data_IF_749969658662
#
_entry.id   IF_749969658662
#
_cell.length_a   1.000
_cell.length_b   1.000
_cell.length_c   1.000
_cell.angle_alpha   90.00
_cell.angle_beta   90.00
_cell.angle_gamma   90.00
#
_symmetry.space_group_name_H-M   'P 1'
#
loop_
_entity.id
_entity.type
_entity.pdbx_description
1 polymer ?
#
# COMPACT_ATOMS: atom_id res chain seq x y z
N UNK A 1 37.40 -21.21 -55.71
CA UNK A 1 36.12 -21.06 -55.33
C UNK A 1 35.44 -20.51 -54.11
N UNK A 2 35.61 -19.32 -53.90
CA UNK A 2 35.76 -18.63 -52.47
C UNK A 2 34.47 -19.15 -52.24
N UNK A 3 33.89 -19.40 -51.17
CA UNK A 3 32.30 -19.80 -50.33
C UNK A 3 31.97 -18.75 -49.59
N UNK A 4 30.75 -17.90 -50.39
CA UNK A 4 30.68 -16.15 -49.88
C UNK A 4 29.59 -16.77 -48.43
N UNK A 5 29.33 -17.57 -48.00
CA UNK A 5 28.74 -18.14 -46.93
C UNK A 5 29.45 -18.44 -45.64
N UNK A 6 30.63 -18.34 -45.76
CA UNK A 6 31.70 -18.47 -44.26
C UNK A 6 31.80 -17.52 -43.50
N UNK A 7 30.56 -17.44 -42.23
CA UNK A 7 30.72 -16.78 -41.49
C UNK A 7 32.21 -16.20 -40.66
N UNK A 8 32.33 -14.82 -40.81
CA UNK A 8 33.71 -14.47 -39.92
C UNK A 8 33.99 -15.34 -38.61
N UNK A 9 34.91 -15.63 -38.44
CA UNK A 9 34.83 -16.22 -36.67
C UNK A 9 34.89 -15.47 -35.64
N UNK A 10 34.46 -14.13 -36.07
CA UNK A 10 34.41 -13.03 -35.55
C UNK A 10 32.95 -12.82 -34.99
N UNK A 11 32.35 -13.89 -35.17
CA UNK A 11 30.90 -13.71 -35.09
C UNK A 11 30.04 -14.71 -33.90
N UNK A 12 30.99 -15.42 -33.43
CA UNK A 12 31.18 -15.70 -32.09
C UNK A 12 31.82 -15.60 -31.25
N UNK A 13 31.06 -14.30 -30.77
CA UNK A 13 31.66 -13.14 -29.44
C UNK A 13 30.73 -13.91 -28.78
N UNK A 14 31.27 -14.78 -27.56
CA UNK A 14 29.88 -15.36 -26.68
C UNK A 14 29.87 -14.05 -25.85
N UNK A 15 28.75 -13.34 -26.01
CA UNK A 15 28.31 -12.78 -24.80
C UNK A 15 28.37 -13.31 -23.72
N UNK A 16 29.28 -12.60 -22.48
CA UNK A 16 29.47 -13.23 -21.29
C UNK A 16 27.79 -13.16 -20.77
N UNK A 17 27.77 -14.31 -19.83
CA UNK A 17 25.87 -14.33 -19.52
C UNK A 17 26.14 -13.10 -18.65
N UNK A 18 24.88 -12.74 -18.93
CA UNK A 18 24.52 -11.50 -17.81
C UNK A 18 24.52 -12.06 -16.47
N UNK A 19 25.54 -11.15 -15.45
CA UNK A 19 25.82 -11.10 -14.78
C UNK A 19 24.96 -11.59 -13.50
N UNK A 20 24.24 -12.71 -13.78
CA UNK A 20 23.46 -12.67 -12.36
C UNK A 20 22.90 -11.71 -11.10
N UNK A 21 22.12 -11.18 -11.02
CA UNK A 21 22.18 -10.32 -9.77
C UNK A 21 21.91 -11.02 -9.01
N UNK A 22 23.45 -11.01 -7.71
CA UNK A 22 23.47 -11.05 -6.80
C UNK A 22 22.21 -11.77 -5.82
N UNK A 23 22.19 -12.68 -4.90
CA UNK A 23 20.64 -13.12 -4.13
C UNK A 23 21.20 -11.55 -2.91
N UNK A 24 20.08 -10.64 -3.40
CA UNK A 24 20.02 -9.33 -2.55
C UNK A 24 19.43 -9.94 -1.02
N UNK A 25 19.60 -10.02 -0.19
CA UNK A 25 19.20 -10.50 1.30
C UNK A 25 17.71 -9.89 1.65
N UNK A 26 16.77 -11.00 2.07
CA UNK A 26 15.61 -11.28 2.06
C UNK A 26 14.90 -9.70 2.79
N UNK A 27 15.97 -8.55 2.62
CA UNK A 27 15.26 -7.43 3.88
C UNK A 27 13.85 -7.07 3.13
N UNK A 28 13.82 -6.88 1.48
CA UNK A 28 12.87 -6.55 1.20
C UNK A 28 11.37 -7.53 1.81
N UNK A 29 11.84 -8.58 1.98
CA UNK A 29 10.50 -9.11 1.99
C UNK A 29 10.59 -9.55 3.53
N UNK A 30 11.33 -9.43 4.40
CA UNK A 30 10.98 -9.26 5.98
C UNK A 30 10.53 -8.14 6.12
N UNK A 31 10.97 -6.86 5.88
CA UNK A 31 10.06 -5.60 5.82
C UNK A 31 8.78 -5.69 5.08
N UNK A 32 8.33 -6.01 4.13
CA UNK A 32 7.14 -6.17 3.56
C UNK A 32 6.19 -7.03 4.57
N UNK A 33 6.59 -8.29 5.10
CA UNK A 33 5.92 -8.90 6.27
C UNK A 33 5.39 -8.13 7.30
N UNK A 34 6.22 -7.53 7.62
CA UNK A 34 6.35 -7.00 9.01
C UNK A 34 5.21 -5.78 8.68
N UNK A 35 5.68 -5.07 7.60
CA UNK A 35 4.51 -3.61 7.42
C UNK A 35 3.21 -4.20 7.12
N UNK A 36 3.19 -5.39 6.79
CA UNK A 36 1.69 -6.14 6.49
C UNK A 36 1.06 -6.44 7.90
N UNK A 37 2.00 -7.17 8.37
CA UNK A 37 1.06 -8.03 9.44
C UNK A 37 0.41 -6.56 10.42
N UNK A 38 1.75 -5.73 10.59
CA UNK A 38 1.49 -4.35 11.21
C UNK A 38 -0.11 -3.59 10.94
N UNK A 39 -0.63 -3.59 9.52
CA UNK A 39 -1.37 -2.71 9.11
C UNK A 39 -2.18 -4.08 9.23
N UNK A 40 -2.54 -5.21 9.11
CA UNK A 40 -3.40 -5.93 8.80
C UNK A 40 -4.23 -5.64 10.64
N UNK A 41 -2.71 -5.87 11.35
CA UNK A 41 -3.20 -6.15 12.69
C UNK A 41 -4.36 -5.36 13.23
N UNK A 42 -3.52 -3.75 12.70
CA UNK A 42 -3.90 -2.69 12.97
C UNK A 42 -5.64 -2.54 12.43
N UNK A 43 -5.52 -2.69 11.24
CA UNK A 43 -6.96 -2.71 11.23
C UNK A 43 -8.18 -3.41 11.51
N UNK A 44 -7.65 -4.49 11.85
CA UNK A 44 -8.72 -5.69 12.30
C UNK A 44 -8.89 -4.79 13.86
N UNK A 45 -8.35 -4.14 14.58
CA UNK A 45 -8.26 -3.82 16.01
C UNK A 45 -9.33 -2.78 15.91
N UNK A 46 -9.22 -1.36 14.51
CA UNK A 46 -9.80 -0.78 14.56
C UNK A 46 -11.30 -1.44 14.10
N UNK A 47 -11.65 -2.31 13.09
CA UNK A 47 -12.80 -3.01 12.80
C UNK A 47 -13.59 -3.34 14.35
N UNK A 48 -12.95 -3.82 14.93
CA UNK A 48 -13.67 -4.49 16.55
C UNK A 48 -13.88 -3.15 16.92
N UNK A 49 -13.22 -2.39 17.25
CA UNK A 49 -13.52 -1.32 17.56
C UNK A 49 -15.01 -0.06 17.16
N UNK A 50 -14.99 -0.30 15.73
CA UNK A 50 -15.77 0.20 15.02
C UNK A 50 -17.36 -1.30 15.40
N UNK A 51 -17.22 -2.08 15.76
CA UNK A 51 -18.13 -2.94 15.60
C UNK A 51 -18.70 -3.04 17.38
N UNK A 52 -18.08 -2.93 18.18
CA UNK A 52 -18.25 -2.64 19.80
C UNK A 52 -18.95 -1.47 19.74
N UNK A 53 -18.20 -0.36 19.04
CA UNK A 53 -18.92 0.88 19.20
C UNK A 53 -20.61 1.03 18.07
N UNK A 54 -21.01 -0.16 17.50
CA UNK A 54 -21.41 0.42 16.12
C UNK A 54 -23.16 0.96 16.65
N UNK A 55 -23.49 0.49 17.86
CA UNK A 55 -24.94 1.07 17.82
C UNK A 55 -25.13 2.45 18.35
N UNK A 56 -24.05 2.61 18.96
CA UNK A 56 -23.76 4.09 19.70
C UNK A 56 -23.41 5.11 18.47
N UNK A 57 -22.46 4.54 17.84
CA UNK A 57 -22.22 5.09 16.10
C UNK A 57 -22.87 5.50 15.17
N UNK A 58 -24.14 4.73 14.98
CA UNK A 58 -25.45 4.52 13.98
C UNK A 58 -26.40 5.57 15.04
N UNK A 59 -26.52 5.45 16.15
CA UNK A 59 -27.81 6.72 16.96
C UNK A 59 -26.84 7.91 16.27
N UNK A 60 -25.37 8.19 16.44
CA UNK A 60 -24.98 9.47 15.74
C UNK A 60 -24.64 9.91 14.76
N UNK A 61 -25.03 8.62 13.83
CA UNK A 61 -25.17 9.40 12.43
C UNK A 61 -25.85 10.03 11.92
N UNK A 62 -27.03 9.91 12.53
CA UNK A 62 -28.34 10.72 12.33
C UNK A 62 -27.79 12.10 12.45
N UNK A 63 -27.34 12.09 13.59
CA UNK A 63 -27.01 13.75 13.96
C UNK A 63 -25.95 14.57 13.47
N UNK A 64 -24.97 13.21 13.38
CA UNK A 64 -23.47 13.90 13.11
C UNK A 64 -22.90 12.58 11.59
N UNK A 65 -22.65 13.59 10.70
CA UNK A 65 -22.07 12.61 9.76
C UNK A 65 -20.58 12.13 9.70
N UNK A 66 -19.84 12.85 10.79
CA UNK A 66 -18.55 12.30 11.17
C UNK A 66 -18.90 11.32 12.45
N UNK A 67 -19.82 10.82 12.58
CA UNK A 67 -20.07 9.22 12.89
C UNK A 67 -20.40 8.37 12.29
N UNK A 68 -20.24 8.70 11.10
CA UNK A 68 -21.10 7.78 10.06
C UNK A 68 -20.65 6.65 10.44
N UNK A 69 -20.89 4.96 10.41
CA UNK A 69 -19.86 3.97 10.68
C UNK A 69 -20.05 3.42 9.12
N UNK A 70 -20.83 3.42 8.44
CA UNK A 70 -20.03 3.15 6.80
C UNK A 70 -18.77 3.49 6.43
N UNK A 71 -18.96 4.96 6.65
CA UNK A 71 -17.74 5.91 6.22
C UNK A 71 -16.66 5.57 6.85
N UNK A 72 -16.20 5.28 7.96
CA UNK A 72 -15.32 4.60 8.98
C UNK A 72 -14.97 2.95 8.71
N UNK A 73 -16.19 1.96 8.41
CA UNK A 73 -15.90 0.68 8.22
C UNK A 73 -15.28 0.48 6.76
N UNK A 74 -15.53 1.56 5.35
CA UNK A 74 -14.94 1.66 3.98
C UNK A 74 -13.80 2.17 4.93
N UNK A 75 -13.25 2.92 5.16
CA UNK A 75 -12.13 3.24 5.36
C UNK A 75 -10.81 2.37 6.01
N UNK A 76 -11.65 1.41 7.05
CA UNK A 76 -10.54 0.70 8.03
C UNK A 76 -10.70 -0.91 7.04
N UNK A 77 -11.51 -1.29 6.43
CA UNK A 77 -11.35 -1.67 5.14
C UNK A 77 -10.39 -1.33 3.97
N UNK A 78 -10.32 -0.70 3.45
CA UNK A 78 -9.18 -0.09 2.64
C UNK A 78 -7.73 0.00 3.53
N UNK A 79 -7.54 0.12 4.78
CA UNK A 79 -5.97 -0.43 5.70
C UNK A 79 -6.06 -1.91 5.60
N UNK A 80 -7.22 -2.81 5.86
CA UNK A 80 -7.25 -4.14 5.94
C UNK A 80 -6.87 -4.55 4.92
N UNK A 81 -7.55 -4.28 3.49
CA UNK A 81 -7.14 -4.54 2.56
C UNK A 81 -5.93 -4.44 1.85
N UNK A 82 -5.19 -2.63 1.94
CA UNK A 82 -3.48 -2.35 1.66
C UNK A 82 -2.65 -3.34 2.56
N UNK A 83 -2.92 -3.60 3.68
CA UNK A 83 -2.30 -4.65 4.37
C UNK A 83 -2.05 -6.08 3.69
N UNK A 84 -3.13 -6.77 3.15
CA UNK A 84 -3.34 -8.45 2.56
C UNK A 84 -2.94 -8.03 1.33
N UNK A 85 -2.97 -6.98 0.09
CA UNK A 85 -2.53 -6.85 -0.75
C UNK A 85 -1.18 -6.76 -0.77
N UNK A 86 -0.73 -6.25 -0.08
CA UNK A 86 0.92 -6.05 0.21
C UNK A 86 1.56 -7.76 0.80
N UNK A 87 0.52 -8.05 1.70
CA UNK A 87 1.08 -9.37 1.63
C UNK A 87 0.96 -10.75 0.60
N UNK A 88 0.17 -10.26 -0.40
CA UNK A 88 0.04 -11.06 -1.38
C UNK A 88 0.91 -10.77 -2.67
N UNK A 89 1.49 -9.68 -2.39
CA UNK A 89 2.48 -8.91 -3.21
C UNK A 89 1.82 -8.36 -4.70
N UNK A 90 0.31 -8.15 -4.43
CA UNK A 90 -0.61 -7.76 -5.52
C UNK A 90 0.16 -5.85 -5.99
N UNK A 91 -0.07 -5.41 -7.01
CA UNK A 91 0.51 -4.20 -7.97
C UNK A 91 -1.36 -3.35 -7.25
N UNK A 92 -2.27 -4.14 -6.90
CA UNK A 92 -3.49 -3.64 -6.66
C UNK A 92 -3.35 -2.80 -5.44
N UNK A 93 -2.54 -3.14 -4.51
CA UNK A 93 -2.13 -2.40 -3.21
C UNK A 93 -2.38 -0.46 -3.85
N UNK A 94 -2.35 -0.14 -4.78
CA UNK A 94 -2.54 1.10 -4.59
C UNK A 94 -3.87 1.49 -4.53
N UNK A 95 -4.81 0.74 -5.11
CA UNK A 95 -6.56 0.97 -4.87
C UNK A 95 -7.01 1.45 -3.62
N UNK A 96 -6.87 0.14 -2.58
CA UNK A 96 -7.32 0.63 -0.99
C UNK A 96 -6.48 1.50 -0.77
N UNK A 97 -5.12 1.99 -0.81
CA UNK A 97 -4.36 3.01 -0.31
C UNK A 97 -4.87 4.31 -0.97
N UNK A 98 -5.54 4.47 -2.07
CA UNK A 98 -5.70 5.31 -2.71
C UNK A 98 -7.57 5.62 -2.35
N UNK A 99 -8.26 4.66 -1.65
CA UNK A 99 -8.86 4.88 -1.48
C UNK A 99 -9.29 5.62 -0.11
N UNK A 100 -8.34 4.90 0.68
CA UNK A 100 -8.05 5.59 2.29
C UNK A 100 -7.56 6.79 2.19
N UNK A 101 -6.74 7.18 1.02
CA UNK A 101 -6.23 8.69 1.31
C UNK A 101 -7.76 9.73 0.64
N UNK A 102 -8.13 9.12 -0.43
CA UNK A 102 -9.63 9.75 -1.04
C UNK A 102 -10.89 10.24 0.48
N UNK A 103 -10.71 8.72 1.32
CA UNK A 103 -11.52 9.12 2.61
C UNK A 103 -11.06 10.48 3.39
N UNK A 104 -9.75 10.12 4.14
CA UNK A 104 -9.16 11.09 4.75
C UNK A 104 -9.64 12.33 4.62
N UNK A 105 -8.63 12.92 3.13
CA UNK A 105 -9.03 14.17 2.25
C UNK A 105 -10.41 14.29 2.04
N UNK A 106 -11.42 13.49 2.09
CA UNK A 106 -12.86 13.98 2.08
C UNK A 106 -13.48 14.59 3.47
N UNK A 107 -12.48 13.53 4.79
CA UNK A 107 -13.31 14.10 6.31
C UNK A 107 -12.17 15.36 6.81
N UNK A 108 -10.94 15.37 5.63
CA UNK A 108 -10.43 16.92 6.33
C UNK A 108 -11.33 17.87 5.66
N UNK A 109 -11.50 17.96 4.69
CA UNK A 109 -11.75 19.04 3.44
C UNK A 109 -13.10 19.27 3.28
N UNK A 110 -14.26 17.76 3.84
CA UNK A 110 -15.70 18.03 3.64
C UNK A 110 -16.60 18.93 4.70
N UNK A 111 -15.10 18.90 6.00
CA UNK A 111 -16.40 19.82 7.25
C UNK A 111 -15.94 21.22 7.48
N UNK A 112 -15.43 21.99 6.42
CA UNK A 112 -14.69 22.87 6.14
C UNK A 112 -13.42 23.20 7.05
N UNK A 113 -12.85 24.74 7.33
CA UNK A 113 -11.22 24.59 7.47
C UNK A 113 -11.57 24.55 9.22
N UNK A 114 -10.79 23.36 9.37
CA UNK A 114 -10.24 22.68 10.84
C UNK A 114 -8.64 23.60 11.10
N UNK A 115 -8.96 24.72 11.85
CA UNK A 115 -8.00 25.52 12.00
C UNK A 115 -7.16 25.07 12.60
N UNK A 116 -6.71 24.16 13.39
CA UNK A 116 -5.60 23.15 13.72
C UNK A 116 -5.98 21.47 12.86
N UNK A 117 -5.34 21.16 12.20
CA UNK A 117 -5.28 19.66 12.01
C UNK A 117 -4.47 18.94 13.23
N UNK A 118 -5.90 17.70 14.20
CA UNK A 118 -5.50 17.22 15.44
C UNK A 118 -3.92 16.18 14.71
N UNK A 119 -2.42 16.49 15.61
CA UNK A 119 -1.16 15.06 15.92
C UNK A 119 -2.02 14.01 15.27
N UNK A 120 -3.00 12.97 15.38
CA UNK A 120 -3.54 12.04 15.13
C UNK A 120 -3.85 11.80 13.56
N UNK A 121 -4.14 12.90 12.98
CA UNK A 121 -4.13 12.88 11.29
C UNK A 121 -2.93 13.56 10.74
N UNK A 122 -2.00 14.19 11.35
CA UNK A 122 -0.28 14.15 11.20
C UNK A 122 0.36 12.80 10.68
N UNK A 123 -0.24 12.47 12.66
CA UNK A 123 0.42 10.61 12.12
C UNK A 123 0.24 9.88 11.01
N UNK A 124 -1.34 9.77 10.90
CA UNK A 124 -2.17 9.32 9.67
C UNK A 124 -1.66 9.57 8.45
N UNK A 125 -1.20 10.91 8.56
CA UNK A 125 -0.42 10.99 6.68
C UNK A 125 0.97 10.26 6.65
N UNK A 126 1.19 10.74 7.77
CA UNK A 126 2.94 10.44 7.86
C UNK A 126 3.05 8.73 7.74
N UNK A 127 2.17 8.12 8.26
CA UNK A 127 2.10 6.07 8.07
C UNK A 127 1.69 6.34 6.53
N UNK A 128 0.23 7.13 6.03
CA UNK A 128 0.00 6.84 4.63
C UNK A 128 1.08 6.89 3.16
N UNK A 129 1.85 8.07 3.96
CA UNK A 129 3.45 8.45 2.94
C UNK A 129 3.69 7.52 2.97
N UNK A 130 4.62 6.97 4.29
CA UNK A 130 5.46 6.05 4.26
C UNK A 130 4.72 4.78 3.52
N UNK A 131 4.30 3.81 3.76
CA UNK A 131 3.35 3.19 2.80
C UNK A 131 3.28 3.24 1.27
N UNK A 132 3.25 4.35 1.46
CA UNK A 132 2.84 4.50 -0.46
C UNK A 132 4.24 4.38 -0.90
N UNK A 133 5.07 5.38 -0.26
CA UNK A 133 6.48 5.49 -0.85
C UNK A 133 7.02 4.02 -0.59
N UNK A 134 7.18 2.98 -0.04
CA UNK A 134 7.51 1.87 0.69
C UNK A 134 6.74 0.62 0.12
N UNK A 135 5.96 0.76 -1.11
CA UNK A 135 5.08 0.05 -2.17
C UNK A 135 5.55 0.40 -3.38
N UNK A 136 5.84 1.95 -3.62
CA UNK A 136 6.18 2.59 -4.84
C UNK A 136 7.44 1.88 -5.48
N UNK A 137 8.84 1.85 -3.71
CA UNK A 137 9.49 1.47 -3.97
C UNK A 137 9.43 -0.23 -4.69
N UNK A 138 8.47 -0.99 -3.63
CA UNK A 138 8.76 -2.24 -4.06
C UNK A 138 7.99 -2.56 -5.37
N UNK A 139 7.03 -1.89 -5.86
CA UNK A 139 7.24 -2.04 -7.75
C UNK A 139 7.79 -1.33 -8.46
N UNK A 140 8.42 -0.66 -8.26
CA UNK A 140 9.82 -0.07 -9.01
C UNK A 140 11.04 -1.34 -9.11
N UNK A 141 11.38 -2.13 -7.64
CA UNK A 141 11.96 -3.36 -8.52
C UNK A 141 11.34 -4.64 -8.26
N UNK A 142 10.14 -4.35 -8.84
CA UNK A 142 9.10 -5.11 -9.61
C UNK A 142 8.89 -6.83 -8.82
N UNK A 143 8.66 -6.37 -7.13
CA UNK A 143 8.56 -7.36 -6.41
C UNK A 143 7.11 -7.36 -6.00
N UNK A 144 6.25 -5.81 -6.17
CA UNK A 144 4.65 -6.49 -6.54
C UNK A 144 4.62 -7.18 -7.92
N UNK A 145 3.22 -7.96 -7.84
CA UNK A 145 3.02 -8.30 -9.05
C UNK A 145 1.50 -7.81 -9.69
#
# INVERSE_FOLDING_TARGET
MHNPYQPSAASLEIQPPAPKPAPEFPFAMVVRWIASTLVIAYGILRLVNLANGWSWLADRAVIDTLSNPWIRLAAESCVLLTGLLLLLRSKFVFLPLAGHIALILWFVFGFGPVGRLPAAVFIVWAVQSALLGFSLWLLLKQRLR
#
